data_IF_755476889441
#
_entry.id   IF_755476889441
#
_cell.length_a   1.000
_cell.length_b   1.000
_cell.length_c   1.000
_cell.angle_alpha   90.00
_cell.angle_beta   90.00
_cell.angle_gamma   90.00
#
_symmetry.space_group_name_H-M   'P 1'
#
loop_
_entity.id
_entity.type
_entity.pdbx_description
1 polymer ?
#
# COMPACT_ATOMS: atom_id res chain seq x y z
N UNK A 1 -6.57 -7.17 8.98
CA UNK A 1 -7.25 -5.84 8.64
C UNK A 1 -8.42 -5.05 9.47
N UNK A 2 -8.68 -3.71 9.79
CA UNK A 2 -10.18 -3.23 10.64
C UNK A 2 -10.43 -2.12 10.14
N UNK A 3 -11.32 -1.57 9.73
CA UNK A 3 -12.02 -0.49 9.05
C UNK A 3 -12.13 0.24 10.91
N UNK A 4 -11.66 1.57 11.22
CA UNK A 4 -11.57 2.43 12.14
C UNK A 4 -13.33 3.69 11.87
N UNK A 5 -13.08 4.19 10.60
CA UNK A 5 -14.01 5.17 10.33
C UNK A 5 -14.09 5.15 8.76
N UNK A 6 -15.23 5.63 8.49
CA UNK A 6 -15.48 6.38 6.97
C UNK A 6 -16.11 7.44 6.87
N UNK A 7 -15.76 8.22 6.20
CA UNK A 7 -16.29 9.54 5.93
C UNK A 7 -16.35 9.49 4.19
N UNK A 8 -17.45 10.06 3.62
CA UNK A 8 -17.71 10.50 2.14
C UNK A 8 -16.36 9.75 1.21
N UNK A 9 -15.71 10.33 1.05
CA UNK A 9 -14.56 9.67 0.01
C UNK A 9 -13.26 9.24 0.60
N UNK A 10 -12.83 9.00 2.00
CA UNK A 10 -12.01 8.73 2.77
C UNK A 10 -12.54 7.30 3.77
N UNK A 11 -11.36 6.19 3.97
CA UNK A 11 -11.34 5.32 4.85
C UNK A 11 -10.11 5.30 5.66
N UNK A 12 -10.27 4.92 6.95
CA UNK A 12 -9.14 4.79 8.19
C UNK A 12 -9.23 3.40 8.19
N UNK A 13 -7.98 2.81 7.84
CA UNK A 13 -7.85 1.58 8.11
C UNK A 13 -6.54 1.26 8.87
N UNK A 14 -7.04 0.40 9.93
CA UNK A 14 -5.92 -0.41 10.66
C UNK A 14 -5.21 -1.90 10.07
N UNK A 15 -4.02 -1.86 9.79
CA UNK A 15 -3.17 -2.66 9.12
C UNK A 15 -2.17 -3.21 10.55
N UNK A 16 -1.74 -4.86 10.54
CA UNK A 16 -0.64 -4.70 11.04
C UNK A 16 0.93 -4.78 10.08
N UNK A 17 2.03 -5.33 10.99
CA UNK A 17 3.01 -5.27 9.94
C UNK A 17 2.52 -6.36 8.74
N UNK A 18 2.71 -7.58 8.96
CA UNK A 18 2.18 -8.65 7.68
C UNK A 18 1.35 -7.79 6.57
N UNK A 19 -0.06 -7.45 7.12
CA UNK A 19 -1.00 -7.00 6.05
C UNK A 19 -0.48 -5.70 5.60
N UNK A 20 0.26 -4.84 5.71
CA UNK A 20 1.26 -4.27 5.27
C UNK A 20 1.97 -4.17 4.28
N UNK A 21 2.54 -4.93 4.54
CA UNK A 21 3.96 -5.66 3.93
C UNK A 21 3.13 -6.85 2.72
N UNK A 22 2.38 -7.67 2.75
CA UNK A 22 0.89 -7.82 1.93
C UNK A 22 0.57 -6.76 1.07
N UNK A 23 -0.03 -5.70 1.31
CA UNK A 23 -0.37 -4.79 0.84
C UNK A 23 0.68 -3.93 -0.58
N UNK A 24 2.15 -3.29 0.24
CA UNK A 24 2.97 -3.45 -0.49
C UNK A 24 3.40 -4.24 -1.37
N UNK A 25 3.81 -5.20 -1.51
CA UNK A 25 4.31 -6.56 -2.21
C UNK A 25 3.20 -6.01 -3.20
N UNK A 26 1.95 -6.32 -3.15
CA UNK A 26 0.50 -6.44 -4.14
C UNK A 26 1.16 -5.33 -5.11
N UNK A 27 1.24 -3.79 -4.47
CA UNK A 27 1.46 -3.25 -5.01
C UNK A 27 2.53 -2.86 -5.88
N UNK A 28 3.73 -3.53 -5.31
CA UNK A 28 5.10 -3.14 -5.84
C UNK A 28 4.70 -4.34 -7.42
N UNK A 29 4.19 -5.09 -7.41
CA UNK A 29 4.13 -6.29 -8.53
C UNK A 29 3.56 -5.76 -9.58
N UNK A 30 1.84 -4.99 -9.76
CA UNK A 30 1.60 -4.78 -10.35
C UNK A 30 2.48 -3.48 -11.01
N UNK A 31 2.94 -2.68 -10.37
CA UNK A 31 3.51 -1.40 -10.91
C UNK A 31 5.03 -1.86 -11.76
N UNK A 32 5.54 -2.74 -11.16
CA UNK A 32 6.98 -2.96 -11.92
C UNK A 32 7.15 -4.44 -12.39
N UNK A 33 6.47 -5.23 -11.61
CA UNK A 33 6.97 -6.84 -12.23
C UNK A 33 6.15 -7.12 -13.53
N UNK A 34 4.72 -6.72 -12.96
CA UNK A 34 3.34 -7.50 -14.47
C UNK A 34 3.57 -6.56 -15.14
N UNK A 35 3.43 -6.99 -16.09
CA UNK A 35 3.24 -5.83 -17.78
C UNK A 35 1.54 -5.51 -17.92
N UNK A 36 1.23 -4.89 -17.76
CA UNK A 36 -0.28 -4.88 -17.43
C UNK A 36 -0.50 -4.10 -18.49
N UNK A 37 -1.57 -4.62 -19.89
CA UNK A 37 -2.29 -3.84 -20.41
C UNK A 37 -3.53 -3.49 -20.10
N UNK A 38 -3.53 -2.24 -20.67
CA UNK A 38 -5.09 -1.22 -20.10
C UNK A 38 -4.73 -0.99 -18.39
N UNK A 39 -3.66 -0.60 -17.46
CA UNK A 39 -3.15 -0.70 -16.06
C UNK A 39 -4.36 0.35 -15.84
N UNK A 40 -4.48 1.55 -16.48
CA UNK A 40 -5.54 2.27 -15.53
C UNK A 40 -6.79 2.20 -15.75
N UNK A 41 -7.37 1.14 -16.12
CA UNK A 41 -8.64 0.65 -16.50
C UNK A 41 -8.41 -0.79 -15.37
N UNK A 42 -7.87 -1.20 -15.27
CA UNK A 42 -7.49 -2.11 -14.32
C UNK A 42 -7.01 -2.21 -13.34
N UNK A 43 -6.74 -0.92 -12.70
CA UNK A 43 -6.05 -0.43 -11.15
C UNK A 43 -7.27 0.82 -10.64
N UNK A 44 -7.67 0.95 -11.47
CA UNK A 44 -8.69 2.43 -11.44
C UNK A 44 -7.67 3.47 -11.09
N UNK A 45 -6.95 3.69 -11.52
CA UNK A 45 -5.30 4.41 -11.32
C UNK A 45 -3.91 4.50 -12.26
N UNK A 46 -4.03 5.92 -12.59
CA UNK A 46 -2.92 5.79 -13.46
C UNK A 46 -1.03 4.89 -12.55
N UNK A 47 -0.45 4.89 -13.86
CA UNK A 47 0.35 4.06 -13.38
C UNK A 47 1.59 4.96 -12.42
N UNK A 48 1.01 6.99 -12.71
CA UNK A 48 2.28 7.59 -11.86
C UNK A 48 1.42 7.73 -10.77
N UNK A 49 0.72 7.60 -10.88
CA UNK A 49 -0.66 7.97 -9.23
C UNK A 49 -0.26 6.44 -8.24
N UNK A 50 -0.18 5.35 -8.97
CA UNK A 50 0.02 4.07 -8.34
C UNK A 50 1.62 4.05 -7.61
N UNK A 51 2.59 4.43 -8.67
CA UNK A 51 4.26 4.34 -8.51
C UNK A 51 4.15 5.57 -7.13
N UNK A 52 3.58 6.78 -7.12
CA UNK A 52 3.62 7.37 -5.67
C UNK A 52 2.88 6.75 -4.28
N UNK A 53 1.62 5.95 -4.79
CA UNK A 53 1.29 5.22 -3.65
C UNK A 53 2.32 3.75 -2.96
N UNK A 54 2.44 3.73 -3.67
CA UNK A 54 4.00 2.33 -3.37
C UNK A 54 5.17 3.41 -2.96
N UNK A 55 5.69 4.43 -3.21
CA UNK A 55 6.46 5.06 -2.48
C UNK A 55 6.19 5.39 -1.44
N UNK A 56 4.81 5.88 -0.85
CA UNK A 56 3.94 6.07 0.64
C UNK A 56 3.56 4.96 1.05
N UNK A 57 3.53 3.57 0.69
CA UNK A 57 3.40 2.50 1.58
C UNK A 57 5.23 1.81 1.44
N UNK A 58 6.16 2.37 1.22
CA UNK A 58 7.12 1.67 1.56
C UNK A 58 7.61 2.48 2.93
N UNK A 59 7.79 3.62 2.81
CA UNK A 59 7.89 4.33 3.70
C UNK A 59 7.38 4.06 5.36
N UNK A 60 5.93 3.91 5.07
CA UNK A 60 4.93 3.22 6.04
C UNK A 60 5.58 1.64 6.66
N UNK A 61 5.71 1.15 5.60
CA UNK A 61 6.26 -0.55 6.08
C UNK A 61 7.83 -0.35 6.97
N UNK A 62 8.78 1.06 6.01
CA UNK A 62 9.94 1.09 6.80
C UNK A 62 9.85 1.32 8.46
N UNK A 63 8.74 2.64 8.55
CA UNK A 63 8.54 2.93 9.84
C UNK A 63 7.56 1.88 11.12
N UNK A 64 7.01 1.06 10.62
CA UNK A 64 6.33 -0.21 11.44
C UNK A 64 7.51 -1.29 11.73
N UNK A 65 8.61 -1.58 10.89
CA UNK A 65 9.33 -2.36 11.16
C UNK A 65 10.51 -2.11 12.13
N UNK A 66 10.60 -0.16 11.87
CA UNK A 66 11.82 0.08 13.23
C UNK A 66 10.79 -0.03 14.21
N UNK A 67 9.79 0.46 14.51
CA UNK A 67 9.42 0.25 15.74
C UNK A 67 9.10 -1.09 16.11
N UNK A 68 8.89 -1.82 15.65
CA UNK A 68 9.02 -3.34 16.55
C UNK A 68 10.34 -3.19 16.45
N UNK A 69 11.43 -3.20 16.12
CA UNK A 69 12.94 -3.68 16.95
C UNK A 69 13.15 -2.73 17.44
N UNK A 70 12.47 -1.60 18.04
CA UNK A 70 12.53 -1.12 19.27
C UNK A 70 12.08 -1.23 20.41
N UNK A 71 11.25 -2.58 19.89
CA UNK A 71 10.33 -2.96 21.13
C UNK A 71 10.73 -4.33 21.88
N UNK A 72 11.88 -4.88 21.01
CA UNK A 72 12.46 -5.98 21.21
C UNK A 72 14.04 -5.93 21.82
#
# INVERSE_FOLDING_TARGET
MRIISIEKNTASIQLNLNEMMTFHQALNEVCNALDIDDFSTRMGTDLHSAKELLKQTYHLLVSMQGLQKSND
#
